data_IF_877123819313
#
_entry.id   IF_877123819313
#
_cell.length_a   1.000
_cell.length_b   1.000
_cell.length_c   1.000
_cell.angle_alpha   90.00
_cell.angle_beta   90.00
_cell.angle_gamma   90.00
#
_symmetry.space_group_name_H-M   'P 1'
#
loop_
_entity.id
_entity.type
_entity.pdbx_description
1 polymer ?
#
# COMPACT_ATOMS: atom_id res chain seq x y z
N UNK A 1 -4.68 20.71 -1.90
CA UNK A 1 -4.97 19.22 -1.23
C UNK A 1 -3.49 19.91 -0.35
N UNK A 2 -3.01 19.34 0.50
CA UNK A 2 -2.00 19.28 1.75
C UNK A 2 -0.93 18.59 1.32
N UNK A 3 -0.04 19.61 1.49
CA UNK A 3 1.44 18.93 0.59
C UNK A 3 2.33 18.04 1.38
N UNK A 4 2.42 17.47 3.04
CA UNK A 4 2.51 16.02 3.05
C UNK A 4 1.85 15.09 2.87
N UNK A 5 0.54 15.33 2.53
CA UNK A 5 -0.24 13.93 1.72
C UNK A 5 0.16 13.49 0.49
N UNK A 6 0.46 15.27 -0.12
CA UNK A 6 1.00 14.35 -1.77
C UNK A 6 2.12 13.59 -1.70
N UNK A 7 3.12 14.25 -0.76
CA UNK A 7 4.70 14.02 -0.92
C UNK A 7 4.46 12.27 -0.38
N UNK A 8 4.06 12.08 0.58
CA UNK A 8 3.69 10.63 1.17
C UNK A 8 3.13 9.81 -0.20
N UNK A 9 1.82 10.49 -0.39
CA UNK A 9 1.27 9.37 -1.68
C UNK A 9 2.39 9.12 -2.81
N UNK A 10 3.04 10.33 -3.07
CA UNK A 10 3.80 10.18 -4.48
C UNK A 10 5.08 8.98 -3.83
N UNK A 11 5.81 9.12 -2.75
CA UNK A 11 6.28 8.14 -2.09
C UNK A 11 6.05 6.67 -2.39
N UNK A 12 4.81 6.64 -1.49
CA UNK A 12 4.11 5.52 -1.06
C UNK A 12 3.95 4.61 -3.01
N UNK A 13 3.19 5.36 -4.03
CA UNK A 13 3.07 4.83 -4.75
C UNK A 13 4.12 4.55 -5.91
N UNK A 14 5.49 5.20 -5.60
CA UNK A 14 6.50 4.65 -5.93
C UNK A 14 7.28 3.53 -5.84
N UNK A 15 7.02 3.61 -4.18
CA UNK A 15 7.90 2.05 -3.97
C UNK A 15 6.97 0.82 -4.42
N UNK A 16 5.53 1.25 -4.15
CA UNK A 16 4.46 0.05 -4.84
C UNK A 16 4.88 -0.18 -6.06
N UNK A 17 4.87 0.59 -7.11
CA UNK A 17 5.21 0.48 -8.87
C UNK A 17 6.68 -0.13 -8.31
N UNK A 18 7.72 0.71 -7.98
CA UNK A 18 8.96 -0.12 -8.16
C UNK A 18 9.66 -1.34 -7.40
N UNK A 19 8.98 -1.77 -6.18
CA UNK A 19 8.71 -2.95 -5.87
C UNK A 19 8.25 -4.21 -6.45
N UNK A 20 7.52 -3.89 -7.25
CA UNK A 20 6.72 -4.82 -8.28
C UNK A 20 7.14 -4.92 -9.47
N UNK A 21 7.90 -4.21 -10.01
CA UNK A 21 8.80 -4.11 -10.89
C UNK A 21 10.24 -5.04 -11.06
N UNK A 22 11.18 -4.59 -9.94
CA UNK A 22 12.43 -4.94 -9.07
C UNK A 22 12.33 -6.26 -8.75
N UNK A 23 10.90 -6.45 -8.29
CA UNK A 23 11.44 -7.65 -7.31
C UNK A 23 12.12 -7.26 -5.81
N UNK A 24 12.77 -6.20 -5.64
CA UNK A 24 13.68 -5.66 -4.76
C UNK A 24 13.22 -6.11 -3.17
N UNK A 25 14.14 -6.48 -2.50
CA UNK A 25 13.84 -6.56 -1.18
C UNK A 25 13.87 -5.44 -0.20
N UNK A 26 13.44 -5.98 0.48
CA UNK A 26 13.12 -4.51 1.87
C UNK A 26 13.89 -3.35 2.02
N UNK A 27 15.19 -4.02 2.19
CA UNK A 27 16.55 -3.12 2.72
C UNK A 27 16.51 -1.86 1.46
N UNK A 28 16.59 -2.50 0.21
CA UNK A 28 17.09 -1.71 -1.45
C UNK A 28 16.16 -1.35 -1.26
N UNK A 29 14.32 -1.60 -1.24
CA UNK A 29 13.42 -0.62 -1.29
C UNK A 29 13.39 0.64 -0.22
N UNK A 30 13.91 0.48 0.94
CA UNK A 30 13.45 1.64 1.89
C UNK A 30 15.22 2.66 1.25
N UNK A 31 16.31 2.08 1.02
CA UNK A 31 17.48 3.31 0.40
C UNK A 31 16.79 3.99 -1.06
N UNK A 32 16.11 3.46 -1.52
CA UNK A 32 15.19 4.07 -2.87
C UNK A 32 14.10 5.11 -2.22
N UNK A 33 13.62 4.69 -1.28
CA UNK A 33 12.75 6.11 -1.03
C UNK A 33 13.39 7.05 -0.02
N UNK A 34 14.27 6.64 0.69
CA UNK A 34 14.87 7.81 1.13
C UNK A 34 15.47 8.63 0.26
N UNK A 35 16.51 7.78 -0.98
CA UNK A 35 16.52 8.56 -1.80
C UNK A 35 16.03 9.84 -2.98
N UNK A 36 14.44 9.12 -3.00
CA UNK A 36 13.52 9.99 -3.98
C UNK A 36 12.79 11.07 -2.96
N UNK A 37 12.90 10.90 -1.37
CA UNK A 37 12.29 12.04 -0.78
C UNK A 37 13.24 13.13 -0.54
N UNK A 38 14.84 13.18 -0.74
CA UNK A 38 15.49 14.12 -1.39
C UNK A 38 15.23 14.37 -2.40
N UNK A 39 15.63 13.93 -3.70
CA UNK A 39 15.23 14.06 -5.07
C UNK A 39 14.11 15.41 -5.30
N UNK A 40 12.87 14.88 -4.95
CA UNK A 40 11.55 15.39 -4.58
C UNK A 40 11.76 16.74 -3.82
N UNK A 41 12.51 16.80 -3.07
CA UNK A 41 12.68 18.13 -1.55
C UNK A 41 11.12 17.71 -1.26
N UNK A 42 10.23 16.76 -0.70
CA UNK A 42 9.34 16.29 -0.08
C UNK A 42 9.46 17.03 1.45
N UNK A 43 8.15 17.94 1.91
CA UNK A 43 7.65 18.22 3.31
C UNK A 43 8.80 17.61 4.18
N UNK A 44 9.49 18.53 5.01
CA UNK A 44 10.26 18.22 6.12
C UNK A 44 9.93 16.91 6.96
N UNK A 45 8.57 16.98 7.39
CA UNK A 45 7.95 16.06 8.20
C UNK A 45 8.14 15.00 7.66
N UNK A 46 7.77 14.46 6.49
CA UNK A 46 7.49 13.41 5.45
C UNK A 46 8.62 13.11 5.37
N UNK A 47 9.70 13.42 4.78
CA UNK A 47 11.54 13.77 5.02
C UNK A 47 11.90 13.10 6.56
N UNK A 48 11.47 13.60 7.79
CA UNK A 48 11.36 13.35 9.23
C UNK A 48 11.15 11.35 9.54
N UNK A 49 9.81 11.67 8.95
CA UNK A 49 9.08 10.03 9.23
C UNK A 49 10.16 9.04 8.43
N UNK A 50 10.09 9.38 6.80
CA UNK A 50 11.04 8.30 6.66
C UNK A 50 12.27 8.00 6.93
N UNK A 51 13.40 8.92 7.55
CA UNK A 51 14.25 8.65 8.30
C UNK A 51 14.19 8.06 9.90
N UNK A 52 13.02 8.48 10.44
CA UNK A 52 13.11 7.72 11.75
C UNK A 52 12.54 6.69 11.51
N UNK A 53 11.87 6.29 10.89
CA UNK A 53 10.95 4.63 10.57
C UNK A 53 12.38 3.72 10.59
N UNK A 54 13.46 3.97 10.32
CA UNK A 54 14.59 3.00 10.22
C UNK A 54 15.34 2.86 11.75
N UNK A 55 14.40 3.47 12.55
CA UNK A 55 14.98 3.17 13.82
C UNK A 55 13.93 3.15 15.16
N UNK A 56 12.74 3.69 14.80
CA UNK A 56 11.52 3.72 15.73
C UNK A 56 10.41 3.24 15.18
N UNK A 57 9.67 3.11 15.59
CA UNK A 57 7.84 2.91 15.42
C UNK A 57 7.52 4.33 15.62
N UNK A 58 6.68 4.48 14.71
CA UNK A 58 5.57 5.67 15.25
C UNK A 58 5.53 6.02 16.59
N UNK A 59 5.47 7.17 17.53
CA UNK A 59 5.31 7.18 18.52
C UNK A 59 4.45 7.18 19.32
N UNK A 60 2.76 7.85 18.83
CA UNK A 60 1.60 7.87 18.68
C UNK A 60 0.96 7.46 17.50
N UNK A 61 -0.19 6.27 17.80
CA UNK A 61 -0.95 5.85 17.28
C UNK A 61 -2.18 6.22 17.44
N UNK A 62 -2.56 6.90 18.60
CA UNK A 62 -3.80 7.00 19.26
C UNK A 62 -4.31 8.32 19.06
N UNK A 63 -3.97 9.30 19.02
CA UNK A 63 -4.25 10.58 19.34
C UNK A 63 -3.88 11.27 17.99
N UNK A 64 -3.36 10.47 17.00
CA UNK A 64 -3.00 10.91 15.47
C UNK A 64 -3.91 10.42 14.54
N UNK A 65 -4.76 9.74 15.17
CA UNK A 65 -5.95 8.67 14.24
C UNK A 65 -6.06 9.28 12.90
N UNK A 66 -5.88 8.31 11.35
CA UNK A 66 -6.32 8.97 10.45
C UNK A 66 -5.20 9.64 9.80
N UNK A 67 -3.40 10.15 10.54
CA UNK A 67 -2.50 10.89 10.26
C UNK A 67 -1.68 9.95 9.04
N UNK A 68 -1.50 10.40 7.98
CA UNK A 68 -1.04 10.13 6.70
C UNK A 68 0.61 9.45 7.50
N UNK A 69 1.21 10.10 8.36
CA UNK A 69 2.94 10.27 8.66
C UNK A 69 2.74 8.88 9.61
N UNK A 70 1.63 8.63 10.35
CA UNK A 70 1.73 7.15 11.15
C UNK A 70 1.27 6.57 10.37
N UNK A 71 0.67 6.20 9.54
CA UNK A 71 0.60 5.17 8.73
C UNK A 71 1.15 4.87 7.68
N UNK A 72 2.48 5.70 7.55
CA UNK A 72 3.77 5.81 6.10
C UNK A 72 4.62 5.19 7.48
N UNK A 73 4.99 5.90 8.13
CA UNK A 73 6.02 5.74 9.31
C UNK A 73 5.93 4.18 9.46
N UNK A 74 4.96 3.75 9.99
CA UNK A 74 4.56 2.54 10.83
C UNK A 74 5.04 1.55 9.53
N UNK A 75 4.49 1.71 8.27
CA UNK A 75 4.41 0.57 6.97
C UNK A 75 6.17 0.40 6.96
N UNK A 76 6.99 1.76 6.59
CA UNK A 76 8.69 1.62 6.84
C UNK A 76 9.17 1.02 8.27
N UNK A 77 8.66 1.32 8.66
CA UNK A 77 9.25 0.29 10.49
C UNK A 77 9.17 -0.71 10.61
N UNK A 78 7.73 -1.69 9.70
CA UNK A 78 7.03 -3.13 9.57
C UNK A 78 8.23 -3.64 8.79
N UNK A 79 8.20 -2.61 7.37
CA UNK A 79 9.29 -3.44 6.37
C UNK A 79 10.50 -3.44 6.33
N UNK A 80 11.19 -2.76 7.43
CA UNK A 80 12.49 -2.81 7.76
C UNK A 80 12.81 -3.74 9.15
N UNK A 81 11.89 -4.34 9.90
CA UNK A 81 11.79 -4.96 11.39
C UNK A 81 11.49 -6.23 11.69
N UNK A 82 10.24 -6.68 10.47
CA UNK A 82 9.41 -7.86 10.81
C UNK A 82 9.92 -8.70 9.97
N UNK A 83 9.67 -10.18 10.48
CA UNK A 83 10.57 -11.50 9.66
C UNK A 83 9.80 -11.69 8.71
N UNK A 84 8.09 -11.44 8.78
CA UNK A 84 7.16 -12.07 7.98
C UNK A 84 5.88 -10.65 8.21
N UNK A 85 5.32 -10.95 6.59
CA UNK A 85 4.11 -10.89 6.56
C UNK A 85 3.06 -10.52 7.58
N UNK A 86 3.12 -11.71 8.19
CA UNK A 86 1.82 -11.93 9.45
C UNK A 86 2.68 -11.10 10.31
N UNK A 87 3.35 -11.39 10.93
CA UNK A 87 3.69 -10.67 11.81
C UNK A 87 3.50 -9.32 11.85
N UNK A 88 4.14 -8.44 10.62
CA UNK A 88 4.15 -7.01 10.43
C UNK A 88 2.76 -6.88 10.73
N UNK A 89 1.75 -7.30 9.99
CA UNK A 89 0.17 -6.72 10.56
C UNK A 89 -0.46 -7.60 11.94
N UNK A 90 -0.44 -8.08 12.30
CA UNK A 90 -0.84 -8.55 13.77
C UNK A 90 0.00 -7.33 14.54
N UNK A 91 1.69 -7.09 14.92
CA UNK A 91 2.12 -6.26 15.22
C UNK A 91 1.53 -4.46 14.59
N UNK A 92 1.07 -4.31 13.68
CA UNK A 92 0.27 -2.79 13.05
C UNK A 92 -0.62 -3.05 13.98
N UNK A 93 -1.54 -3.92 13.76
CA UNK A 93 -3.43 -4.20 14.42
C UNK A 93 -3.05 -3.84 16.13
N UNK A 94 -2.29 -4.60 16.34
CA UNK A 94 -2.20 -4.66 18.18
C UNK A 94 -1.58 -3.26 18.49
N UNK A 95 -0.84 -2.41 17.74
CA UNK A 95 -0.76 -1.01 17.73
C UNK A 95 -1.70 -0.03 18.35
N UNK A 96 -3.08 -0.26 17.84
CA UNK A 96 -4.41 0.29 17.90
C UNK A 96 -4.75 1.59 16.92
N UNK A 97 -5.31 2.48 17.32
CA UNK A 97 -5.54 3.65 16.08
C UNK A 97 -6.55 3.75 15.45
N UNK A 98 -6.14 4.09 14.13
CA UNK A 98 -6.66 4.02 12.62
C UNK A 98 -6.01 2.48 12.48
N UNK A 99 -6.39 1.20 12.89
CA UNK A 99 -5.46 0.04 12.53
C UNK A 99 -6.19 -0.52 11.26
N UNK A 100 -7.80 -0.50 10.63
CA UNK A 100 -7.32 -0.57 9.19
C UNK A 100 -6.75 0.12 8.52
N UNK A 101 -6.62 1.49 8.13
CA UNK A 101 -6.03 2.30 7.59
C UNK A 101 -4.14 1.78 7.51
N UNK A 102 -4.03 1.48 8.82
CA UNK A 102 -2.58 1.36 8.84
C UNK A 102 -2.08 0.05 8.61
N UNK A 103 -3.07 -1.08 8.65
CA UNK A 103 -2.99 -2.01 8.11
C UNK A 103 -2.95 -2.60 6.58
N UNK A 104 -3.99 -1.58 6.00
CA UNK A 104 -4.29 -1.39 4.63
C UNK A 104 -2.56 -0.81 3.71
N UNK A 105 -2.19 0.54 4.46
CA UNK A 105 -0.71 0.79 3.85
C UNK A 105 0.10 -0.27 3.84
N UNK A 106 0.23 -0.70 4.95
CA UNK A 106 1.53 -1.82 5.19
C UNK A 106 1.53 -2.70 4.60
N UNK A 107 0.17 -3.76 4.40
CA UNK A 107 -0.23 -4.63 4.02
C UNK A 107 0.02 -4.54 2.21
N UNK A 108 -0.47 -3.57 1.66
CA UNK A 108 -0.16 -3.16 0.18
C UNK A 108 1.62 -3.01 -0.13
N UNK A 109 2.44 -2.36 1.27
CA UNK A 109 3.62 -2.10 0.79
C UNK A 109 4.71 -3.37 1.36
N UNK A 110 4.25 -4.48 2.06
CA UNK A 110 4.71 -5.26 2.49
C UNK A 110 4.39 -6.51 1.43
N UNK A 111 3.40 -6.43 0.81
CA UNK A 111 2.75 -7.64 -0.12
C UNK A 111 3.34 -6.87 -1.57
N UNK A 112 3.98 -5.98 -1.68
CA UNK A 112 4.36 -5.41 -2.96
C UNK A 112 5.81 -6.16 -3.14
N UNK A 113 6.03 -6.48 -1.74
CA UNK A 113 7.73 -6.83 -1.68
C UNK A 113 7.70 -8.13 -1.82
N UNK A 114 6.93 -8.95 -0.78
CA UNK A 114 6.86 -10.46 -0.29
C UNK A 114 5.57 -11.00 -1.35
N UNK A 115 5.20 -10.53 -1.82
CA UNK A 115 4.10 -11.13 -3.08
C UNK A 115 2.66 -12.20 -2.33
N UNK A 116 2.11 -12.15 -3.14
CA UNK A 116 0.78 -12.61 -2.62
C UNK A 116 0.87 -14.18 -1.91
N UNK A 117 1.95 -14.74 -2.27
CA UNK A 117 2.41 -16.04 -1.39
C UNK A 117 3.42 -15.80 0.28
N UNK A 118 3.25 -14.70 0.34
CA UNK A 118 3.68 -14.52 1.71
C UNK A 118 2.47 -14.03 2.50
N UNK A 119 1.36 -13.90 2.21
CA UNK A 119 0.00 -13.61 2.88
C UNK A 119 -0.90 -14.96 3.56
N UNK A 120 -0.93 -15.17 4.69
CA UNK A 120 -1.47 -16.66 5.01
C UNK A 120 -2.70 -16.98 4.55
N UNK A 121 -2.87 -18.44 4.34
CA UNK A 121 -3.64 -18.70 3.46
C UNK A 121 -5.40 -18.48 3.68
N UNK A 122 -5.40 -18.40 5.17
CA UNK A 122 -6.32 -18.37 6.08
C UNK A 122 -7.02 -17.14 6.08
N UNK A 123 -6.05 -16.11 5.73
CA UNK A 123 -6.57 -14.76 5.62
C UNK A 123 -6.99 -14.71 4.65
N UNK A 124 -6.53 -14.70 3.20
CA UNK A 124 -6.81 -14.94 1.56
C UNK A 124 -8.22 -15.64 1.72
N UNK A 125 -8.37 -16.50 1.60
CA UNK A 125 -9.35 -17.47 2.12
C UNK A 125 -10.50 -16.57 2.82
N UNK A 126 -10.52 -15.80 3.87
CA UNK A 126 -11.54 -15.32 4.56
C UNK A 126 -12.07 -14.00 3.62
N UNK A 127 -10.99 -13.11 3.01
CA UNK A 127 -11.16 -12.35 2.45
C UNK A 127 -12.13 -12.52 1.04
N UNK A 128 -11.41 -13.25 0.15
CA UNK A 128 -12.05 -13.81 -0.84
C UNK A 128 -13.69 -14.79 -0.64
N UNK A 129 -13.82 -15.22 0.46
CA UNK A 129 -15.24 -15.73 0.62
C UNK A 129 -15.80 -14.37 1.17
N UNK A 130 -15.96 -13.92 1.84
CA UNK A 130 -16.64 -12.86 2.03
C UNK A 130 -17.80 -12.25 1.04
N UNK A 131 -19.02 -12.15 1.34
CA UNK A 131 -20.48 -12.27 1.03
C UNK A 131 -21.31 -11.37 2.11
N UNK A 132 -21.02 -10.22 2.24
CA UNK A 132 -22.21 -9.79 3.27
C UNK A 132 -23.25 -9.20 2.32
N UNK A 133 -24.45 -10.22 2.18
CA UNK A 133 -25.82 -10.43 1.15
C UNK A 133 -26.57 -10.10 2.77
N UNK A 134 -27.73 -9.20 2.14
CA UNK A 134 -28.94 -9.13 2.67
C UNK A 134 -29.40 -10.50 3.17
N UNK A 135 -29.57 -10.27 4.75
CA UNK A 135 -30.64 -11.88 5.45
C UNK A 135 -29.48 -13.07 5.26
N UNK A 136 -28.34 -12.54 5.39
CA UNK A 136 -27.63 -13.79 5.82
C UNK A 136 -27.10 -14.08 7.03
N UNK A 137 -27.33 -14.84 8.13
CA UNK A 137 -27.20 -15.30 8.97
C UNK A 137 -25.62 -14.54 9.72
N UNK A 138 -25.34 -13.38 10.45
CA UNK A 138 -24.20 -12.75 10.98
C UNK A 138 -23.58 -11.68 9.90
N UNK A 139 -24.49 -11.07 9.17
CA UNK A 139 -24.31 -9.91 8.33
C UNK A 139 -25.23 -9.08 8.95
N UNK A 140 -24.55 -8.09 9.95
CA UNK A 140 -25.26 -6.69 10.41
C UNK A 140 -25.31 -5.72 9.14
N UNK A 141 -24.65 -5.26 8.68
CA UNK A 141 -24.24 -4.32 7.63
C UNK A 141 -24.16 -4.81 6.06
N UNK A 142 -25.37 -4.96 5.65
CA UNK A 142 -25.07 -5.88 4.17
C UNK A 142 -24.24 -4.69 3.32
N UNK A 143 -23.53 -5.21 2.18
CA UNK A 143 -22.88 -4.39 1.39
C UNK A 143 -23.32 -4.77 -0.54
N UNK A 144 -24.13 -3.89 -1.09
CA UNK A 144 -24.35 -3.99 -2.83
C UNK A 144 -22.67 -5.18 -2.99
N UNK A 145 -22.95 -5.68 -3.97
CA UNK A 145 -21.95 -6.59 -4.57
C UNK A 145 -20.87 -6.10 -5.09
N UNK A 146 -20.72 -4.54 -5.96
CA UNK A 146 -19.61 -4.36 -6.34
C UNK A 146 -18.78 -3.75 -4.87
N UNK A 147 -18.82 -3.92 -3.64
CA UNK A 147 -17.73 -3.90 -2.63
C UNK A 147 -17.42 -5.09 -2.15
N UNK A 148 -17.78 -6.05 -2.37
CA UNK A 148 -17.52 -7.82 -2.19
C UNK A 148 -15.77 -8.04 -2.67
N UNK A 149 -15.05 -8.31 -1.81
CA UNK A 149 -13.43 -8.29 -1.93
C UNK A 149 -13.35 -9.58 -2.79
N UNK A 150 -14.05 -9.91 -3.76
CA UNK A 150 -14.26 -11.28 -3.98
C UNK A 150 -13.35 -11.39 -5.66
N UNK A 151 -13.45 -10.62 -6.28
CA UNK A 151 -12.62 -10.33 -7.26
C UNK A 151 -11.33 -9.96 -7.39
N UNK A 152 -10.74 -9.33 -6.12
CA UNK A 152 -9.51 -8.44 -5.53
C UNK A 152 -8.19 -9.03 -6.16
N UNK A 153 -8.48 -10.25 -6.25
CA UNK A 153 -6.99 -10.92 -7.39
C UNK A 153 -7.06 -10.59 -8.60
N UNK A 154 -8.70 -10.54 -9.59
CA UNK A 154 -8.73 -10.60 -10.75
C UNK A 154 -8.40 -8.97 -11.09
N UNK A 155 -9.00 -8.49 -10.51
CA UNK A 155 -8.39 -6.73 -10.53
C UNK A 155 -6.84 -6.21 -10.12
N UNK A 156 -6.46 -7.03 -9.16
CA UNK A 156 -5.38 -7.35 -9.61
C UNK A 156 -4.66 -7.75 -10.98
N UNK A 157 -4.64 -8.92 -11.18
CA UNK A 157 -4.30 -9.24 -11.90
C UNK A 157 -4.38 -8.22 -13.43
N UNK A 158 -6.05 -7.38 -13.44
CA UNK A 158 -6.02 -7.10 -14.80
C UNK A 158 -5.19 -5.55 -14.76
N UNK A 159 -4.42 -4.67 -13.68
CA UNK A 159 -3.94 -3.70 -13.64
C UNK A 159 -2.45 -3.93 -13.78
N UNK A 160 -1.99 -5.39 -13.40
CA UNK A 160 -0.65 -5.80 -13.89
C UNK A 160 -0.62 -5.59 -15.33
N UNK A 161 -1.77 -6.55 -16.07
CA UNK A 161 -2.00 -6.71 -17.47
C UNK A 161 -2.30 -5.10 -17.94
N UNK A 162 -2.62 -4.01 -17.95
CA UNK A 162 -2.92 -2.72 -18.20
C UNK A 162 -1.36 -1.94 -17.90
N UNK A 163 -0.85 -2.20 -17.56
CA UNK A 163 0.54 -1.78 -17.13
C UNK A 163 0.99 -1.85 -18.67
N UNK A 164 1.68 -0.35 -19.22
CA UNK A 164 2.17 0.21 -20.39
C UNK A 164 3.73 -0.76 -20.12
N UNK A 165 4.14 -1.67 -21.18
CA UNK A 165 5.21 -2.37 -21.17
C UNK A 165 6.00 -1.18 -22.15
N UNK A 166 7.56 -1.68 -21.18
CA UNK A 166 8.35 -0.64 -21.31
C UNK A 166 9.03 -0.48 -22.50
N UNK A 167 8.86 0.48 -23.15
CA UNK A 167 9.29 0.63 -24.89
C UNK A 167 8.20 0.88 -25.72
N UNK A 168 6.73 0.93 -25.61
CA UNK A 168 6.01 1.32 -26.13
C UNK A 168 5.60 2.56 -26.63
N UNK A 169 6.06 3.23 -27.08
CA UNK A 169 5.53 4.64 -27.75
C UNK A 169 4.40 4.61 -28.39
N UNK A 170 3.44 5.74 -27.01
CA UNK A 170 2.03 6.21 -27.49
C UNK A 170 2.07 6.77 -28.93
N UNK A 171 2.60 6.27 -30.12
CA UNK A 171 2.00 7.27 -31.70
C UNK A 171 0.56 7.65 -31.36
N UNK A 172 0.61 8.19 -30.90
CA UNK A 172 -0.83 9.23 -31.54
C UNK A 172 -0.82 9.15 -32.82
N UNK A 173 -1.57 8.57 -33.56
CA UNK A 173 -2.07 9.07 -35.16
C UNK A 173 -2.91 10.55 -34.88
N UNK A 174 -2.69 11.12 -35.69
CA UNK A 174 -2.81 12.20 -35.85
C UNK A 174 -4.13 12.23 -36.92
N UNK A 175 -5.37 12.28 -35.50
CA UNK A 175 -6.59 12.87 -36.86
C UNK A 175 -6.63 13.56 -38.04
N UNK A 176 -6.49 12.77 -39.00
CA UNK A 176 -6.97 13.67 -40.33
C UNK A 176 -8.06 14.74 -39.73
N UNK A 177 -8.13 15.73 -39.76
CA UNK A 177 -9.36 16.55 -40.43
C UNK A 177 -9.38 16.61 -41.81
N UNK A 178 -10.31 15.87 -42.75
CA UNK A 178 -10.77 16.08 -44.13
C UNK A 178 -12.04 16.90 -44.10
N UNK A 179 -12.40 18.27 -44.13
CA UNK A 179 -13.37 18.98 -45.19
C UNK A 179 -14.64 18.34 -45.16
#
# INVERSE_FOLDING_TARGET
PHPVCQDTNALFAMALSHAIRTGCGPESLYKEIVRWAEELRVDPRVRETVQRSAEEPPADYLTHQGWVLVAFGNALWQLLHTRDFEEALVDTVMRGGDTDTNAAITGALLGAVYGLSAIPERWVRTVLSCRPEEGRPGVERPRPREYWPVDALELAASLLASAPIPGSCYHKEPTKEAH
#
